data_IF_708421898616
#
_entry.id   IF_708421898616
#
_cell.length_a   1.000
_cell.length_b   1.000
_cell.length_c   1.000
_cell.angle_alpha   90.00
_cell.angle_beta   90.00
_cell.angle_gamma   90.00
#
_symmetry.space_group_name_H-M   'P 1'
#
loop_
_entity.id
_entity.type
_entity.pdbx_description
1 polymer ?
#
# COMPACT_ATOMS: atom_id res chain seq x y z
N UNK A 1 10.98 2.69 -10.84
CA UNK A 1 10.58 1.50 -10.57
C UNK A 1 9.17 1.39 -11.61
N UNK A 2 8.96 0.43 -11.34
CA UNK A 2 7.75 -0.68 -11.71
C UNK A 2 7.22 -1.41 -10.63
N UNK A 3 6.14 -0.81 -9.81
CA UNK A 3 5.30 -1.40 -8.69
C UNK A 3 3.98 -2.40 -8.96
N UNK A 4 4.10 -3.74 -8.42
CA UNK A 4 3.19 -4.55 -9.43
C UNK A 4 3.13 -5.98 -8.04
N UNK A 5 1.54 -6.34 -8.22
CA UNK A 5 1.41 -7.19 -6.97
C UNK A 5 1.52 -8.89 -7.71
N UNK A 6 1.87 -9.97 -7.02
CA UNK A 6 1.54 -11.10 -7.34
C UNK A 6 0.08 -11.41 -6.85
N UNK A 7 -0.11 -13.07 -7.61
CA UNK A 7 -1.33 -13.55 -7.05
C UNK A 7 -1.88 -13.51 -5.52
N UNK A 8 -1.17 -13.80 -4.82
CA UNK A 8 -1.28 -13.55 -3.26
C UNK A 8 -0.65 -12.14 -2.57
N UNK A 9 -1.73 -12.08 -1.23
CA UNK A 9 -0.60 -11.07 -0.64
C UNK A 9 -0.65 -9.83 -0.35
N UNK A 10 -1.13 -9.14 -1.72
CA UNK A 10 -1.42 -7.73 -1.90
C UNK A 10 -2.81 -7.08 -1.75
N UNK A 11 -2.79 -5.89 -1.55
CA UNK A 11 -4.31 -4.74 -1.64
C UNK A 11 -4.67 -4.67 -3.22
N UNK A 12 -4.84 -5.41 -3.79
CA UNK A 12 -5.25 -5.00 -5.37
C UNK A 12 -5.55 -7.04 -5.67
N UNK A 13 -6.01 -8.11 -5.02
CA UNK A 13 -6.16 -9.30 -4.74
C UNK A 13 -7.18 -9.75 -6.77
N UNK A 14 -8.01 -8.84 -6.57
CA UNK A 14 -8.61 -8.71 -7.80
C UNK A 14 -8.47 -7.95 -9.25
N UNK A 15 -7.19 -7.52 -9.39
CA UNK A 15 -6.20 -7.05 -10.51
C UNK A 15 -5.28 -8.11 -11.14
N UNK A 16 -5.06 -7.74 -12.84
CA UNK A 16 -4.10 -8.63 -13.28
C UNK A 16 -2.85 -8.62 -12.50
N UNK A 17 -2.62 -9.99 -11.77
CA UNK A 17 -1.51 -9.66 -11.11
C UNK A 17 -0.66 -11.35 -11.79
N UNK A 18 0.33 -11.40 -11.53
CA UNK A 18 1.61 -11.88 -12.30
C UNK A 18 1.93 -13.35 -10.94
N UNK A 19 1.73 -14.21 -11.66
CA UNK A 19 2.11 -15.74 -11.24
C UNK A 19 3.36 -15.68 -10.38
N UNK A 20 3.69 -16.17 -9.10
CA UNK A 20 5.20 -15.87 -8.88
C UNK A 20 6.48 -16.79 -9.27
N UNK A 21 5.45 -18.07 -9.69
CA UNK A 21 6.48 -19.53 -10.11
C UNK A 21 6.67 -19.27 -11.79
N UNK A 22 6.00 -19.02 -12.61
CA UNK A 22 5.35 -18.54 -13.71
C UNK A 22 6.02 -17.58 -14.89
N UNK A 23 5.48 -16.19 -14.21
CA UNK A 23 5.95 -14.76 -14.68
C UNK A 23 6.95 -14.09 -14.32
N UNK A 24 6.93 -14.34 -12.60
CA UNK A 24 7.73 -13.16 -12.20
C UNK A 24 9.28 -13.44 -12.20
N UNK A 25 10.00 -14.46 -12.94
CA UNK A 25 11.34 -14.66 -13.49
C UNK A 25 11.58 -13.73 -14.61
N UNK A 26 10.58 -14.08 -15.60
CA UNK A 26 10.38 -13.08 -17.19
C UNK A 26 10.09 -11.53 -16.56
N UNK A 27 9.59 -11.01 -15.62
CA UNK A 27 9.18 -9.79 -15.36
C UNK A 27 10.07 -9.18 -14.95
N UNK A 28 11.06 -10.20 -14.03
CA UNK A 28 12.06 -9.10 -13.23
C UNK A 28 13.23 -9.09 -14.44
N UNK A 29 13.73 -10.27 -15.21
CA UNK A 29 14.85 -10.18 -16.31
C UNK A 29 14.59 -9.43 -17.02
N UNK A 30 13.01 -9.04 -17.68
CA UNK A 30 12.33 -8.31 -18.75
C UNK A 30 12.53 -6.59 -18.11
N UNK A 31 12.59 -6.33 -16.75
CA UNK A 31 12.84 -4.87 -16.35
C UNK A 31 14.23 -4.23 -16.11
N UNK A 32 14.90 -5.88 -15.84
CA UNK A 32 16.51 -5.73 -15.48
C UNK A 32 17.06 -4.94 -16.36
N UNK A 33 16.54 -5.57 -18.13
CA UNK A 33 17.01 -5.80 -19.10
C UNK A 33 16.99 -4.09 -19.82
N UNK A 34 15.98 -3.47 -18.85
CA UNK A 34 15.72 -2.43 -19.62
C UNK A 34 16.32 -0.99 -18.13
N UNK A 35 16.90 -1.55 -17.52
CA UNK A 35 17.37 -0.85 -16.21
C UNK A 35 16.48 -0.35 -15.63
N UNK A 36 15.53 -1.22 -15.14
CA UNK A 36 14.43 -0.65 -14.61
C UNK A 36 14.16 -1.33 -13.07
N UNK A 37 13.78 -1.29 -12.09
CA UNK A 37 13.67 -1.21 -10.93
C UNK A 37 12.43 -2.15 -10.55
N UNK A 38 12.03 -3.37 -10.07
CA UNK A 38 11.21 -4.01 -10.29
C UNK A 38 10.68 -3.96 -8.71
N UNK A 39 9.42 -3.81 -8.04
CA UNK A 39 8.90 -3.28 -6.55
C UNK A 39 7.38 -4.57 -6.52
N UNK A 40 7.60 -5.14 -5.88
CA UNK A 40 6.31 -6.44 -5.21
C UNK A 40 5.88 -6.27 -4.49
N UNK A 41 4.37 -5.96 -4.28
CA UNK A 41 3.67 -5.40 -3.27
C UNK A 41 3.19 -6.94 -2.39
N UNK A 42 3.83 -6.70 -0.73
CA UNK A 42 3.05 -7.44 0.08
C UNK A 42 2.67 -7.26 1.15
N UNK A 43 1.63 -5.95 0.58
CA UNK A 43 1.10 -4.72 1.55
C UNK A 43 -0.39 -5.19 2.40
N UNK A 44 -0.35 -6.65 2.88
CA UNK A 44 -1.68 -6.88 3.65
C UNK A 44 -1.51 -7.51 4.79
N UNK A 45 -2.38 -7.41 5.78
CA UNK A 45 -2.24 -7.95 6.61
C UNK A 45 -2.20 -9.56 6.84
N UNK A 46 -0.93 -10.40 7.43
CA UNK A 46 -1.04 -11.53 7.31
C UNK A 46 -1.44 -12.26 8.67
N UNK A 47 -2.20 -13.77 8.45
CA UNK A 47 -2.84 -14.62 9.69
C UNK A 47 -1.42 -15.36 9.55
N UNK A 48 -1.33 -16.27 10.92
CA UNK A 48 -0.47 -17.02 11.23
C UNK A 48 -0.48 -18.59 10.61
N UNK A 49 -1.87 -19.06 10.25
CA UNK A 49 -1.99 -19.97 8.66
C UNK A 49 -1.65 -19.82 7.65
N UNK A 50 -1.29 -18.60 7.38
CA UNK A 50 -0.33 -18.21 6.42
C UNK A 50 1.11 -17.83 6.02
N UNK A 51 1.92 -17.70 7.53
CA UNK A 51 3.35 -17.66 7.41
C UNK A 51 3.86 -18.40 6.55
N UNK A 52 3.46 -19.86 6.50
CA UNK A 52 4.27 -20.86 5.62
C UNK A 52 4.16 -20.50 3.82
N UNK A 53 3.12 -19.98 3.75
CA UNK A 53 2.63 -19.66 2.67
C UNK A 53 3.23 -17.82 1.69
N UNK A 54 3.45 -17.45 2.84
CA UNK A 54 4.30 -16.11 2.89
C UNK A 54 5.88 -16.38 2.96
N UNK A 55 6.80 -17.38 3.70
CA UNK A 55 7.72 -17.62 3.25
C UNK A 55 7.92 -18.34 2.07
N UNK A 56 7.26 -18.82 1.74
CA UNK A 56 7.23 -19.85 -0.04
C UNK A 56 7.32 -18.53 -0.90
N UNK A 57 6.20 -17.49 -0.83
CA UNK A 57 6.55 -16.27 -1.30
C UNK A 57 7.82 -15.86 -1.55
N UNK A 58 8.02 -15.13 -0.06
CA UNK A 58 9.34 -14.11 0.02
C UNK A 58 10.47 -14.82 -1.07
N UNK A 59 10.85 -16.33 -0.55
CA UNK A 59 11.50 -16.94 -1.21
C UNK A 59 12.20 -16.93 -2.92
N UNK A 60 10.29 -17.02 -3.43
CA UNK A 60 10.49 -17.17 -4.92
C UNK A 60 11.27 -15.29 -5.66
N UNK A 61 10.06 -14.72 -4.55
CA UNK A 61 10.43 -13.27 -4.95
C UNK A 61 12.07 -12.92 -4.99
N UNK A 62 12.48 -13.25 -4.01
CA UNK A 62 14.19 -13.20 -3.64
C UNK A 62 14.96 -13.72 -4.47
N UNK A 63 14.40 -15.32 -4.91
CA UNK A 63 15.08 -15.77 -5.68
C UNK A 63 15.10 -15.36 -7.44
N UNK A 64 14.13 -14.87 -7.98
CA UNK A 64 13.87 -14.10 -8.78
C UNK A 64 14.50 -12.69 -8.89
N UNK A 65 14.74 -12.07 -8.04
CA UNK A 65 15.73 -10.66 -7.87
C UNK A 65 14.83 -9.62 -8.05
N UNK A 66 13.63 -9.46 -7.31
CA UNK A 66 12.58 -8.24 -6.77
C UNK A 66 14.14 -7.63 -6.16
N UNK A 67 13.71 -6.10 -6.44
CA UNK A 67 14.55 -5.30 -6.12
C UNK A 67 13.78 -4.54 -4.07
N UNK A 68 12.74 -4.85 -4.04
CA UNK A 68 12.34 -4.48 -3.11
C UNK A 68 10.91 -5.16 -2.68
N UNK A 69 10.56 -5.33 -1.67
CA UNK A 69 8.92 -5.20 -1.43
C UNK A 69 8.29 -4.34 -0.59
N UNK A 70 7.18 -4.03 -0.91
CA UNK A 70 6.48 -2.87 -0.11
C UNK A 70 5.10 -3.54 0.72
N UNK A 71 5.15 -3.34 2.27
CA UNK A 71 5.05 -4.20 2.97
C UNK A 71 4.09 -3.85 3.69
N UNK A 72 2.78 -3.69 4.59
CA UNK A 72 2.68 -3.70 5.66
C UNK A 72 2.24 -4.09 7.15
N UNK A 73 2.35 -5.72 7.02
CA UNK A 73 2.34 -6.20 8.58
C UNK A 73 4.03 -6.73 8.50
N UNK A 74 4.20 -5.99 10.46
CA UNK A 74 5.58 -5.66 11.36
C UNK A 74 5.99 -7.45 10.82
N UNK A 75 5.29 -8.85 11.32
CA UNK A 75 5.33 -10.11 11.21
C UNK A 75 6.06 -10.45 9.97
N UNK A 76 5.39 -9.77 9.22
CA UNK A 76 6.23 -10.18 7.54
C UNK A 76 7.07 -9.63 7.53
N UNK A 77 7.36 -8.71 7.59
CA UNK A 77 8.99 -7.52 7.86
C UNK A 77 10.15 -8.32 8.26
N UNK A 78 9.71 -8.90 9.87
CA UNK A 78 10.40 -9.75 10.70
C UNK A 78 10.93 -11.05 9.89
N UNK A 79 9.82 -11.73 8.88
CA UNK A 79 9.59 -12.75 8.51
C UNK A 79 10.55 -12.68 6.97
N UNK A 80 10.80 -11.55 6.55
CA UNK A 80 11.51 -11.34 5.54
C UNK A 80 12.98 -11.38 5.59
N UNK A 81 12.91 -10.74 6.85
CA UNK A 81 14.06 -9.95 7.39
C UNK A 81 14.93 -11.62 7.55
N UNK A 82 14.48 -12.42 8.11
CA UNK A 82 15.17 -14.19 8.37
C UNK A 82 15.10 -14.76 7.09
N UNK A 83 13.90 -14.69 6.15
CA UNK A 83 14.32 -15.59 5.54
C UNK A 83 14.96 -15.09 3.69
N UNK A 84 14.84 -13.42 3.81
CA UNK A 84 15.70 -13.00 3.00
C UNK A 84 16.49 -11.28 3.20
N UNK A 85 17.61 -11.71 3.83
CA UNK A 85 18.24 -10.39 4.75
C UNK A 85 18.19 -9.63 4.24
N UNK A 86 19.00 -9.96 2.58
CA UNK A 86 19.20 -9.09 1.48
C UNK A 86 18.46 -8.11 1.00
N UNK A 87 16.48 -8.43 0.79
CA UNK A 87 15.71 -8.05 0.55
C UNK A 87 15.55 -6.59 0.87
N UNK A 88 15.22 -5.34 0.07
CA UNK A 88 14.80 -4.33 0.16
C UNK A 88 13.63 -4.02 0.95
N UNK A 89 12.86 -3.56 2.22
CA UNK A 89 11.75 -4.16 2.49
C UNK A 89 11.31 -2.37 2.33
N UNK A 90 10.41 -1.67 1.75
CA UNK A 90 9.54 -0.89 1.84
C UNK A 90 8.07 -0.75 2.99
N UNK A 91 8.18 0.08 3.75
CA UNK A 91 6.78 0.44 4.39
C UNK A 91 5.82 0.93 3.73
N UNK A 92 4.96 0.14 3.77
CA UNK A 92 3.43 0.35 2.97
C UNK A 92 2.94 1.91 2.86
N UNK A 93 1.87 2.51 2.51
CA UNK A 93 1.39 3.88 2.89
C UNK A 93 0.05 2.89 4.07
N UNK A 94 -0.39 1.46 3.94
CA UNK A 94 -0.92 1.21 4.94
C UNK A 94 -0.42 0.69 6.55
N UNK A 95 0.72 0.96 6.26
CA UNK A 95 1.32 1.02 7.96
C UNK A 95 0.99 2.56 8.64
N UNK A 96 0.45 3.43 7.94
CA UNK A 96 -0.45 4.79 8.32
C UNK A 96 0.93 5.70 8.57
N UNK A 97 2.14 5.54 8.40
CA UNK A 97 3.15 6.45 8.79
C UNK A 97 2.94 7.45 8.51
N UNK A 98 2.84 8.63 9.13
CA UNK A 98 2.47 9.82 8.89
C UNK A 98 3.37 11.06 9.69
N UNK A 99 4.60 10.68 10.75
CA UNK A 99 5.63 11.09 11.13
C UNK A 99 7.00 10.77 11.55
N UNK A 100 8.27 11.27 11.44
CA UNK A 100 9.55 11.07 11.32
C UNK A 100 9.76 9.90 12.48
N UNK A 101 8.87 10.32 13.38
CA UNK A 101 8.61 8.91 14.44
C UNK A 101 8.12 7.85 14.33
N UNK A 102 7.53 8.09 13.29
CA UNK A 102 6.81 6.36 12.85
C UNK A 102 7.93 6.16 12.21
N UNK A 103 8.36 6.89 10.77
CA UNK A 103 9.06 6.37 9.96
C UNK A 103 10.31 5.69 10.61
N UNK A 104 11.04 6.39 11.48
CA UNK A 104 12.37 5.99 12.33
C UNK A 104 11.47 4.76 13.24
N UNK A 105 10.36 4.32 13.84
CA UNK A 105 10.25 3.25 13.75
C UNK A 105 10.33 2.05 13.07
N UNK A 106 9.42 2.41 11.83
CA UNK A 106 9.67 1.36 10.89
C UNK A 106 11.31 1.08 10.55
N UNK A 107 12.36 1.79 10.67
CA UNK A 107 13.60 1.75 10.04
C UNK A 107 14.37 0.94 11.19
N UNK A 108 13.97 1.02 12.56
CA UNK A 108 14.16 0.22 13.53
C UNK A 108 14.10 -1.76 13.37
N UNK A 109 12.77 -1.45 12.64
CA UNK A 109 12.38 -2.99 12.25
C UNK A 109 12.65 -3.25 11.04
N UNK A 110 14.00 -2.48 10.23
CA UNK A 110 14.33 -2.85 9.25
C UNK A 110 13.41 -2.63 8.27
N UNK A 111 12.83 -1.45 8.10
CA UNK A 111 12.35 -1.16 6.73
C UNK A 111 13.32 -0.33 6.20
N UNK A 112 13.65 0.06 5.11
CA UNK A 112 14.42 0.80 4.02
C UNK A 112 13.94 2.07 3.28
N UNK A 113 12.62 2.04 3.63
CA UNK A 113 12.11 3.13 3.01
C UNK A 113 10.36 3.26 3.46
N UNK A 114 10.20 4.48 3.66
CA UNK A 114 8.90 4.59 4.26
C UNK A 114 7.74 5.43 2.88
N UNK A 115 7.18 4.62 2.25
CA UNK A 115 6.45 5.45 2.10
C UNK A 115 4.62 5.74 2.85
N UNK A 116 4.84 7.49 3.09
CA UNK A 116 4.10 7.63 4.05
C UNK A 116 2.59 8.14 3.50
N UNK A 117 1.86 8.36 4.37
CA UNK A 117 0.25 8.36 5.01
C UNK A 117 0.00 9.83 3.35
N UNK A 118 -0.81 9.67 2.39
CA UNK A 118 -1.49 10.46 1.21
C UNK A 118 -2.45 11.29 2.19
N UNK A 119 -2.51 11.32 4.10
CA UNK A 119 -3.52 12.33 4.38
C UNK A 119 -2.60 13.29 4.76
N UNK A 120 -1.02 13.29 4.39
CA UNK A 120 -0.34 15.04 4.87
C UNK A 120 -0.67 15.51 3.58
N UNK A 121 -0.22 16.73 3.96
CA UNK A 121 -0.23 18.02 3.22
C UNK A 121 1.24 17.77 3.15
N UNK A 122 1.59 18.71 1.79
CA UNK A 122 3.07 19.03 1.36
C UNK A 122 3.93 19.75 2.81
N UNK A 123 3.18 20.51 3.52
CA UNK A 123 4.50 21.15 5.09
C UNK A 123 4.81 20.06 5.66
N UNK A 124 3.61 18.84 6.14
CA UNK A 124 3.98 18.00 6.90
C UNK A 124 4.60 17.06 6.43
N UNK A 125 5.08 16.47 5.30
CA UNK A 125 5.67 16.02 4.30
C UNK A 125 7.21 16.35 4.27
N UNK A 126 7.47 18.06 3.83
CA UNK A 126 8.30 18.88 4.40
C UNK A 126 9.19 18.27 6.03
N UNK A 127 8.29 18.76 6.89
CA UNK A 127 8.45 18.55 8.61
C UNK A 127 9.21 16.94 8.79
N UNK A 128 8.61 16.02 7.97
CA UNK A 128 8.70 14.33 8.30
C UNK A 128 10.18 14.46 7.54
N UNK A 129 10.97 15.14 6.13
CA UNK A 129 11.98 15.03 5.84
C UNK A 129 13.30 15.78 6.19
N UNK A 130 12.35 16.82 7.47
CA UNK A 130 13.06 17.33 8.03
C UNK A 130 14.29 16.61 8.83
N UNK A 131 13.06 16.04 9.62
CA UNK A 131 12.97 15.42 11.09
C UNK A 131 13.58 13.62 10.81
N UNK A 132 13.91 13.32 9.65
CA UNK A 132 14.14 11.81 9.60
C UNK A 132 15.03 12.04 7.86
N UNK A 133 16.29 11.36 8.40
CA UNK A 133 17.79 11.41 7.41
C UNK A 133 17.26 10.11 5.88
N UNK A 134 16.25 9.42 6.40
CA UNK A 134 16.44 8.18 5.24
C UNK A 134 15.67 8.73 4.07
N UNK A 135 15.20 7.70 3.24
CA UNK A 135 14.25 7.89 1.69
C UNK A 135 12.55 7.56 2.56
N UNK A 136 12.13 8.50 2.12
CA UNK A 136 10.14 8.93 2.12
C UNK A 136 10.22 8.72 0.81
N UNK A 137 8.92 8.38 0.28
CA UNK A 137 8.04 8.36 -0.69
C UNK A 137 6.38 9.01 -0.80
N UNK A 138 6.39 9.56 -1.50
CA UNK A 138 4.75 10.10 -1.34
C UNK A 138 4.15 9.32 -2.45
N UNK A 139 2.61 9.42 -2.62
CA UNK A 139 2.08 9.72 -3.69
C UNK A 139 1.73 10.67 -3.93
N UNK A 140 1.56 11.19 -5.60
CA UNK A 140 1.40 12.46 -5.80
C UNK A 140 0.12 12.20 -6.93
N UNK A 141 -0.74 11.00 -7.42
CA UNK A 141 -1.69 10.59 -7.78
C UNK A 141 -2.64 9.56 -7.86
N UNK A 142 -3.74 9.35 -7.70
CA UNK A 142 -4.53 8.68 -7.47
C UNK A 142 -5.66 8.40 -6.60
N UNK A 143 -6.01 6.96 -6.07
CA UNK A 143 -7.65 6.88 -5.46
C UNK A 143 -7.31 7.55 -3.83
N UNK A 144 -7.89 8.52 -3.74
CA UNK A 144 -7.98 8.86 -1.82
C UNK A 144 -8.90 7.90 -1.14
N UNK A 145 -8.55 7.47 0.24
CA UNK A 145 -9.67 6.72 1.50
C UNK A 145 -10.06 7.60 1.65
N UNK A 146 -11.31 7.29 2.34
CA UNK A 146 -12.66 8.19 3.25
C UNK A 146 -11.88 8.15 4.56
N UNK A 147 -11.42 7.09 4.44
CA UNK A 147 -10.45 6.82 5.93
C UNK A 147 -8.99 6.81 5.91
N UNK A 148 -8.29 7.04 6.91
CA UNK A 148 -6.66 6.95 6.87
C UNK A 148 -6.19 5.14 6.06
N UNK A 149 -5.26 5.64 5.25
CA UNK A 149 -5.18 4.42 4.23
C UNK A 149 -4.58 3.16 5.42
N UNK A 150 -5.67 2.10 4.48
CA UNK A 150 -5.15 0.77 5.16
C UNK A 150 -6.23 0.62 6.41
N UNK A 151 -7.28 1.82 7.21
CA UNK A 151 -7.61 1.53 8.46
C UNK A 151 -9.33 2.04 8.24
N UNK A 152 -9.73 1.36 6.95
CA UNK A 152 -11.22 1.35 6.57
C UNK A 152 -11.62 -0.05 6.55
N UNK A 153 -12.51 0.09 7.57
CA UNK A 153 -13.14 -1.71 7.70
C UNK A 153 -14.86 -1.92 7.39
N UNK A 154 -15.22 -0.76 6.53
CA UNK A 154 -16.94 -0.51 5.72
C UNK A 154 -16.76 -1.52 4.82
N UNK A 155 -15.83 -1.75 4.62
CA UNK A 155 -16.30 -3.06 2.78
C UNK A 155 -16.27 -4.46 3.53
N UNK A 156 -15.40 -4.74 4.61
CA UNK A 156 -15.85 -6.06 5.72
C UNK A 156 -16.91 -5.93 6.60
N UNK A 157 -17.59 -4.78 7.31
CA UNK A 157 -18.42 -4.49 8.18
C UNK A 157 -19.85 -4.79 7.89
N UNK A 158 -19.88 -4.50 6.01
CA UNK A 158 -21.29 -4.43 5.65
C UNK A 158 -21.18 -6.08 4.24
N UNK A 159 -20.24 -5.93 3.59
CA UNK A 159 -20.26 -7.36 2.43
C UNK A 159 -19.42 -8.15 2.95
N UNK A 160 -18.52 -8.09 3.82
CA UNK A 160 -17.57 -9.80 4.58
C UNK A 160 -16.21 -9.84 3.35
N UNK A 161 -15.79 -8.71 3.09
CA UNK A 161 -14.81 -8.38 2.07
C UNK A 161 -14.18 -7.41 2.42
N UNK A 162 -13.03 -7.71 3.26
CA UNK A 162 -11.43 -6.82 3.79
C UNK A 162 -10.84 -6.20 3.18
N UNK A 163 -10.68 -4.93 2.65
CA UNK A 163 -9.96 -4.18 1.93
C UNK A 163 -7.91 -4.67 2.37
N UNK A 164 -7.94 -4.72 3.33
CA UNK A 164 -6.75 -5.43 4.05
C UNK A 164 -6.64 -6.16 3.52
N UNK A 165 -7.48 -6.68 3.03
CA UNK A 165 -6.84 -8.12 2.03
C UNK A 165 -7.28 -8.30 0.64
N UNK A 166 -7.15 -7.20 0.13
CA UNK A 166 -7.44 -6.80 -1.26
C UNK A 166 -8.99 -6.49 -2.10
N UNK A 167 -9.65 -6.94 -0.84
CA UNK A 167 -10.80 -7.29 -1.67
C UNK A 167 -11.66 -6.32 -1.15
N UNK A 168 -11.03 -4.84 -1.19
CA UNK A 168 -12.46 -3.60 -1.09
C UNK A 168 -13.46 -3.26 -2.06
N UNK A 169 -14.42 -3.25 -1.39
CA UNK A 169 -15.64 -3.09 -2.70
C UNK A 169 -16.01 -1.80 -2.77
N UNK A 170 -15.00 -0.55 -2.53
CA UNK A 170 -15.29 0.68 -2.59
C UNK A 170 -16.51 1.13 -2.01
N UNK A 171 -16.88 0.64 -0.84
CA UNK A 171 -18.17 1.08 -0.52
C UNK A 171 -18.58 2.61 -0.01
N UNK A 172 -17.19 3.56 -0.01
CA UNK A 172 -17.55 4.79 0.11
C UNK A 172 -17.54 5.49 -2.08
N UNK A 173 -17.66 4.86 -2.30
CA UNK A 173 -17.89 5.05 -3.78
C UNK A 173 -19.67 4.39 -4.36
N UNK A 174 -20.32 4.28 -3.19
CA UNK A 174 -21.54 4.18 -3.11
C UNK A 174 -23.21 5.19 -3.28
N UNK A 175 -23.91 5.04 -3.86
CA UNK A 175 -25.01 6.03 -3.70
C UNK A 175 -25.32 6.02 -2.35
N UNK A 176 -25.34 7.30 -1.56
CA UNK A 176 -25.83 7.42 -0.42
C UNK A 176 -26.79 8.84 -0.03
N UNK A 177 -28.15 8.51 0.97
CA UNK A 177 -28.64 9.64 1.35
C UNK A 177 -28.18 10.23 2.25
N UNK A 178 -28.59 11.71 2.43
CA UNK A 178 -28.44 12.48 3.95
C UNK A 178 -29.49 12.62 4.63
N UNK A 179 -29.82 12.04 5.71
CA UNK A 179 -30.32 12.06 7.26
C UNK A 179 -30.20 13.16 7.63
N UNK A 180 -31.04 13.77 7.65
CA UNK A 180 -30.76 15.23 9.00
C UNK A 180 -32.10 15.43 9.93
N UNK A 181 -32.19 15.17 11.13
CA UNK A 181 -33.32 14.72 11.93
C UNK A 181 -34.38 14.12 11.27
N UNK A 182 -34.04 12.94 10.68
CA UNK A 182 -34.76 12.45 10.52
C UNK A 182 -35.50 12.55 8.99
N UNK A 183 -34.97 13.74 8.34
CA UNK A 183 -35.60 14.12 7.02
C UNK A 183 -34.42 13.91 5.98
N UNK A 184 -34.74 13.14 4.94
CA UNK A 184 -34.14 13.28 4.03
C UNK A 184 -33.48 14.78 3.31
N UNK A 185 -32.32 15.06 3.53
CA UNK A 185 -31.69 16.05 2.55
C UNK A 185 -31.34 15.72 1.35
N UNK A 186 -31.73 17.25 0.57
CA UNK A 186 -31.30 17.01 -1.10
C UNK A 186 -29.98 17.11 -0.97
N UNK A 187 -29.29 16.80 -2.17
CA UNK A 187 -27.90 16.12 -1.94
C UNK A 187 -27.41 17.15 -3.51
N UNK A 188 -28.54 17.80 -4.23
CA UNK A 188 -28.16 18.39 -5.30
C UNK A 188 -27.36 17.79 -6.48
N UNK A 189 -26.01 18.37 -6.63
CA UNK A 189 -25.42 17.17 -7.89
C UNK A 189 -24.51 16.67 -7.27
N UNK A 190 -24.28 15.73 -6.26
CA UNK A 190 -23.66 15.28 -5.02
C UNK A 190 -23.79 13.81 -5.61
N UNK A 191 -23.35 13.10 -6.16
CA UNK A 191 -23.54 11.72 -6.02
C UNK A 191 -23.13 10.43 -5.14
N UNK A 192 -21.56 10.86 -4.41
CA UNK A 192 -20.83 10.19 -4.33
C UNK A 192 -20.67 10.87 -2.41
N UNK A 193 -21.38 10.86 -1.68
CA UNK A 193 -21.32 11.65 -0.30
C UNK A 193 -19.92 11.05 0.24
N UNK A 194 -19.42 10.15 0.37
CA UNK A 194 -18.56 9.42 1.15
C UNK A 194 -17.29 9.50 0.06
N UNK A 195 -17.45 9.37 -1.33
CA UNK A 195 -16.08 9.35 -2.18
C UNK A 195 -15.29 10.73 -1.85
N UNK A 196 -14.11 10.48 -1.84
CA UNK A 196 -13.49 11.72 -1.20
C UNK A 196 -12.97 11.90 -2.81
N UNK A 197 -12.23 12.84 -3.58
CA UNK A 197 -11.85 13.18 -4.36
C UNK A 197 -10.09 12.50 -4.96
N UNK A 198 -10.12 12.13 -5.88
CA UNK A 198 -8.89 11.32 -6.17
C UNK A 198 -7.59 12.04 -5.88
N UNK A 199 -6.55 11.92 -5.88
CA UNK A 199 -5.21 13.25 -5.68
C UNK A 199 -4.67 13.27 -6.67
N UNK A 200 -4.38 15.07 -7.18
CA UNK A 200 -3.47 15.13 -8.30
C UNK A 200 -2.83 16.42 -7.85
N UNK A 201 -1.64 15.79 -7.79
CA UNK A 201 -0.62 16.64 -7.17
C UNK A 201 0.75 16.67 -8.53
N UNK A 202 0.44 16.20 -9.68
CA UNK A 202 1.73 16.12 -10.48
C UNK A 202 1.85 17.47 -10.57
N UNK A 203 1.15 18.48 -10.89
CA UNK A 203 1.70 20.09 -10.97
C UNK A 203 2.61 20.31 -9.50
N UNK A 204 2.81 19.62 -8.43
CA UNK A 204 3.04 19.96 -7.35
C UNK A 204 4.31 19.69 -7.39
N UNK A 205 4.77 18.76 -7.97
CA UNK A 205 6.23 18.00 -8.21
C UNK A 205 7.21 18.81 -8.83
N UNK A 206 8.47 19.11 -7.74
CA UNK A 206 9.44 19.81 -8.65
C UNK A 206 9.95 19.37 -10.25
N UNK A 207 10.54 20.10 -10.63
CA UNK A 207 11.23 19.96 -11.59
C UNK A 207 12.27 18.97 -11.67
#
# INVERSE_FOLDING_TARGET
AVYFGLTAFNARARASNFDADEELPEVMAYLHTHGVLGYAVLNVLVFDTELNALEAMVRKIAAAGVDAVIVQDLGAVRLIREVAPGLAIHGSTQMTITSAQGAEFARRHGVTRVVLGRELSVKEIAQVRREYSDEVEVFVHGALCVSYSGQCFSSEAWGGRSANRGQCAQACRMPYGLLVNGSLHELGDVKYLLSPQDLMAVELVPD
#
